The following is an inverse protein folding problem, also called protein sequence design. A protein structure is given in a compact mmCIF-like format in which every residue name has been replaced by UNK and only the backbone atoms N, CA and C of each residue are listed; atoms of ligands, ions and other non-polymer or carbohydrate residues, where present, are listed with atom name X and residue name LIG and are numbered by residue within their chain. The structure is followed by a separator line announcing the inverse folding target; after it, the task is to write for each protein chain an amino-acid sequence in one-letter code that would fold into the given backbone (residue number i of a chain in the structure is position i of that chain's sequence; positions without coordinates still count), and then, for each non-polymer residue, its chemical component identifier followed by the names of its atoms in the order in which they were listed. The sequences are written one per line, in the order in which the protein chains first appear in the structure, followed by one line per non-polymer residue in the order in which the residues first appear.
data_IF_761074038746
#
_entry.id   IF_761074038746
#
_cell.length_a   1.000
_cell.length_b   1.000
_cell.length_c   1.000
_cell.angle_alpha   90.00
_cell.angle_beta   90.00
_cell.angle_gamma   90.00
#
_symmetry.space_group_name_H-M   'P 1'
#
loop_
_entity.id
_entity.type
_entity.pdbx_description
1 polymer ?
#
# COMPACT_ATOMS: atom_id res chain seq x y z
N UNK A 1 10.08 -11.08 -22.16
CA UNK A 1 8.81 -11.66 -22.59
C UNK A 1 9.67 -12.92 -23.87
N UNK A 2 10.65 -12.46 -24.95
CA UNK A 2 11.36 -13.71 -25.66
C UNK A 2 11.28 -14.73 -24.96
N UNK A 3 12.59 -14.62 -23.45
CA UNK A 3 13.12 -15.87 -22.85
C UNK A 3 12.26 -16.57 -22.41
N UNK A 4 11.40 -15.73 -21.60
CA UNK A 4 9.64 -16.84 -21.15
C UNK A 4 9.23 -17.44 -21.88
N UNK A 5 8.67 -16.78 -23.42
CA UNK A 5 8.46 -17.27 -24.10
C UNK A 5 8.37 -18.60 -24.93
N UNK A 6 9.59 -18.55 -25.02
CA UNK A 6 10.61 -19.56 -25.21
C UNK A 6 10.62 -21.08 -24.24
N UNK A 7 11.03 -20.72 -23.22
CA UNK A 7 10.52 -21.49 -21.91
C UNK A 7 9.43 -21.70 -21.72
N UNK A 8 8.22 -21.31 -21.75
CA UNK A 8 6.81 -22.02 -22.12
C UNK A 8 6.62 -22.93 -23.10
N UNK A 9 6.85 -22.65 -24.55
CA UNK A 9 7.67 -23.18 -25.27
C UNK A 9 8.47 -25.04 -25.33
N UNK A 10 9.38 -24.88 -23.75
CA UNK A 10 9.91 -25.96 -24.16
C UNK A 10 9.36 -26.68 -22.78
N UNK A 11 8.11 -26.37 -21.99
CA UNK A 11 7.66 -27.08 -21.27
C UNK A 11 7.80 -25.86 -19.88
N UNK A 12 8.95 -25.34 -19.64
CA UNK A 12 8.61 -24.74 -18.46
C UNK A 12 7.88 -23.12 -18.06
N UNK A 13 7.27 -23.71 -17.34
CA UNK A 13 6.02 -22.69 -16.83
C UNK A 13 7.21 -22.09 -15.58
N UNK A 14 7.78 -20.40 -15.93
CA UNK A 14 8.47 -19.51 -15.21
C UNK A 14 6.93 -18.50 -14.56
N UNK A 15 6.47 -18.62 -13.69
CA UNK A 15 5.82 -17.76 -13.09
C UNK A 15 6.73 -16.40 -13.09
N UNK A 16 6.36 -15.20 -13.90
CA UNK A 16 6.62 -14.16 -13.61
C UNK A 16 6.69 -13.70 -12.03
N UNK A 17 7.22 -13.19 -11.31
CA UNK A 17 7.05 -12.73 -9.84
C UNK A 17 5.86 -11.54 -9.71
N UNK A 18 4.74 -11.89 -9.23
CA UNK A 18 3.56 -11.69 -9.25
C UNK A 18 3.72 -10.47 -9.22
N UNK A 19 2.89 -9.57 -9.97
CA UNK A 19 2.95 -7.98 -9.32
C UNK A 19 2.39 -7.99 -8.58
N UNK A 20 2.60 -7.09 -7.01
CA UNK A 20 2.47 -6.69 -6.61
C UNK A 20 1.10 -6.27 -6.40
N UNK A 21 0.22 -5.81 -5.80
CA UNK A 21 -1.04 -5.05 -5.68
C UNK A 21 -0.48 -3.55 -5.79
N UNK A 22 0.04 -3.38 -5.03
CA UNK A 22 0.17 -1.53 -5.06
C UNK A 22 0.82 -1.20 -6.71
N UNK A 23 1.40 -2.40 -7.35
CA UNK A 23 2.34 -2.03 -8.74
C UNK A 23 0.79 -2.24 -9.86
N UNK A 24 0.19 -3.05 -9.27
CA UNK A 24 -1.46 -3.35 -10.03
C UNK A 24 -1.76 -2.39 -10.15
N UNK A 25 -2.35 -1.86 -8.91
CA UNK A 25 -2.87 0.04 -8.59
C UNK A 25 -2.52 0.90 -9.38
N UNK A 26 -1.33 1.52 -9.33
CA UNK A 26 -0.46 2.12 -9.95
C UNK A 26 -1.06 1.89 -11.76
N UNK A 27 -0.56 0.95 -11.62
CA UNK A 27 -0.88 0.50 -13.54
C UNK A 27 -2.00 0.73 -13.71
N UNK A 28 -2.62 0.47 -13.20
CA UNK A 28 -5.07 0.68 -13.43
C UNK A 28 -4.92 2.31 -13.59
N UNK A 29 -4.54 3.05 -12.54
CA UNK A 29 -4.36 4.58 -13.02
C UNK A 29 -3.77 5.17 -13.74
N UNK A 30 -3.02 4.39 -14.27
CA UNK A 30 -2.03 5.34 -15.12
C UNK A 30 -0.57 5.21 -15.08
N UNK A 31 0.15 5.10 -13.69
CA UNK A 31 1.40 5.36 -13.51
C UNK A 31 2.19 3.79 -13.90
N UNK A 32 3.13 4.18 -14.80
CA UNK A 32 3.86 3.28 -15.32
C UNK A 32 5.18 3.11 -14.13
N UNK A 33 5.43 1.96 -13.55
CA UNK A 33 6.55 1.71 -12.79
C UNK A 33 8.15 1.93 -13.18
N UNK A 34 8.71 2.47 -12.65
CA UNK A 34 10.03 2.57 -13.82
C UNK A 34 11.36 1.26 -13.70
N UNK A 35 11.76 1.34 -14.54
CA UNK A 35 12.81 -0.42 -14.12
C UNK A 35 12.10 -1.50 -14.05
N UNK A 36 12.69 -2.36 -13.29
CA UNK A 36 12.25 -3.82 -13.09
C UNK A 36 10.95 -4.16 -12.40
N UNK A 37 10.34 -3.08 -11.79
CA UNK A 37 9.33 -2.73 -10.83
C UNK A 37 7.65 -3.38 -11.51
N UNK A 38 7.82 -3.41 -12.58
CA UNK A 38 7.00 -3.75 -14.04
C UNK A 38 7.47 -4.53 -15.13
N UNK A 39 6.47 -5.65 -15.37
CA UNK A 39 6.72 -6.04 -16.81
C UNK A 39 7.03 -4.65 -17.93
N UNK A 40 8.28 -4.34 -18.38
CA UNK A 40 7.91 -3.67 -19.87
C UNK A 40 6.83 -4.11 -20.99
N UNK A 41 6.13 -3.00 -20.60
CA UNK A 41 4.63 -3.89 -21.86
C UNK A 41 5.64 -4.11 -23.31
N UNK A 42 6.35 -2.82 -23.77
CA UNK A 42 7.57 -3.50 -24.91
C UNK A 42 8.60 -2.69 -24.39
N UNK A 43 9.87 -3.95 -23.73
CA UNK A 43 11.21 -3.57 -23.88
C UNK A 43 11.78 -2.71 -25.28
N UNK A 44 13.00 -1.61 -24.85
CA UNK A 44 13.62 -1.77 -25.71
C UNK A 44 14.25 -2.37 -26.78
N UNK A 45 14.46 -3.21 -26.39
CA UNK A 45 15.37 -4.45 -26.85
C UNK A 45 14.43 -5.84 -27.29
N UNK A 46 14.80 -6.36 -28.89
CA UNK A 46 14.08 -7.27 -29.51
C UNK A 46 14.15 -8.67 -28.47
N UNK A 47 15.90 -8.37 -28.45
CA UNK A 47 16.55 -9.87 -27.74
C UNK A 47 17.60 -9.13 -27.59
N UNK A 48 18.68 -10.09 -26.52
CA UNK A 48 20.17 -9.53 -26.11
C UNK A 48 20.78 -10.49 -26.51
N UNK A 49 22.03 -10.65 -27.23
CA UNK A 49 23.14 -11.37 -27.52
C UNK A 49 24.57 -11.46 -26.47
N UNK A 50 25.09 -12.51 -25.79
CA UNK A 50 26.23 -12.66 -24.98
C UNK A 50 27.18 -13.17 -25.68
N UNK A 51 28.15 -12.33 -26.22
CA UNK A 51 29.54 -12.15 -26.46
C UNK A 51 30.90 -12.88 -25.48
N UNK A 52 31.38 -13.62 -25.94
CA UNK A 52 32.24 -14.28 -24.54
C UNK A 52 34.04 -13.65 -25.26
N UNK A 53 34.61 -12.87 -24.89
CA UNK A 53 35.70 -12.24 -25.24
C UNK A 53 36.67 -12.21 -24.14
N UNK A 54 38.11 -12.31 -24.93
CA UNK A 54 39.09 -12.03 -23.76
C UNK A 54 39.76 -10.61 -23.99
N UNK A 55 38.92 -10.05 -24.80
CA UNK A 55 39.49 -8.36 -25.18
C UNK A 55 39.32 -7.37 -24.37
N UNK A 56 39.46 -6.42 -23.94
CA UNK A 56 40.00 -5.52 -22.97
C UNK A 56 38.90 -4.03 -23.74
N UNK A 57 39.07 -3.81 -25.18
CA UNK A 57 38.28 -3.10 -25.65
C UNK A 57 36.71 -3.72 -26.15
N UNK A 58 35.55 -2.86 -25.90
CA UNK A 58 34.38 -3.77 -26.01
C UNK A 58 33.46 -2.48 -26.46
N UNK A 59 33.08 -2.77 -27.62
CA UNK A 59 32.55 -1.59 -28.61
C UNK A 59 30.86 -1.36 -27.72
N UNK A 60 30.57 -0.03 -27.59
CA UNK A 60 30.01 0.26 -26.84
C UNK A 60 28.10 0.32 -27.63
N UNK A 61 28.49 0.96 -29.12
CA UNK A 61 27.43 0.09 -30.08
C UNK A 61 28.46 -0.77 -31.33
N UNK A 62 27.56 -1.64 -31.81
CA UNK A 62 28.17 -2.52 -33.37
C UNK A 62 28.30 -1.35 -34.05
N UNK A 63 29.22 -1.38 -34.90
CA UNK A 63 29.08 -0.43 -36.02
C UNK A 63 29.72 -1.76 -37.29
N UNK A 64 30.09 -1.26 -38.41
CA UNK A 64 30.22 -1.91 -39.44
C UNK A 64 31.77 -1.98 -39.24
N UNK A 65 32.63 -1.74 -38.66
CA UNK A 65 34.01 -1.73 -38.23
C UNK A 65 34.32 -2.40 -37.37
N UNK A 66 33.80 -3.06 -36.76
CA UNK A 66 33.67 -3.93 -35.34
C UNK A 66 34.82 -5.19 -35.71
N UNK A 67 35.43 -5.99 -34.93
CA UNK A 67 36.48 -6.75 -35.26
C UNK A 67 36.14 -7.84 -34.15
N UNK A 68 36.53 -9.05 -34.93
CA UNK A 68 36.28 -10.09 -33.97
C UNK A 68 36.43 -9.81 -32.43
N UNK A 69 35.76 -10.45 -31.44
CA UNK A 69 34.47 -11.58 -31.93
C UNK A 69 33.30 -10.90 -32.09
N UNK A 70 33.07 -9.66 -32.19
CA UNK A 70 31.60 -9.13 -32.27
C UNK A 70 30.88 -8.67 -33.46
N UNK A 71 32.01 -9.47 -34.91
CA UNK A 71 31.31 -8.83 -36.17
C UNK A 71 30.13 -9.79 -36.43
N UNK A 72 29.37 -10.73 -35.56
CA UNK A 72 28.40 -11.53 -35.47
C UNK A 72 26.96 -11.26 -35.35
N UNK A 73 27.12 -9.93 -34.65
CA UNK A 73 26.33 -9.35 -33.96
C UNK A 73 25.26 -7.86 -34.47
N UNK A 74 24.27 -8.00 -34.68
CA UNK A 74 23.71 -6.96 -35.58
C UNK A 74 24.12 -5.71 -35.31
N UNK A 75 23.81 -4.94 -37.01
CA UNK A 75 24.35 -3.32 -36.17
C UNK A 75 23.38 -2.62 -35.62
N UNK A 76 24.23 -1.69 -35.03
CA UNK A 76 23.73 -0.82 -34.11
C UNK A 76 23.26 -1.32 -32.82
N UNK A 77 23.66 -2.20 -32.46
CA UNK A 77 23.62 -3.02 -31.32
C UNK A 77 24.11 -2.65 -29.99
N UNK A 78 23.48 -1.95 -28.96
CA UNK A 78 24.08 -1.28 -28.02
C UNK A 78 24.15 -2.21 -26.80
N UNK A 79 25.77 -2.18 -26.62
CA UNK A 79 26.39 -3.00 -24.61
C UNK A 79 25.11 -2.44 -23.93
N UNK A 80 24.84 -3.66 -23.35
CA UNK A 80 23.87 -3.38 -21.69
C UNK A 80 24.77 -3.93 -20.62
N UNK A 81 25.84 -4.61 -20.59
CA UNK A 81 26.60 -5.03 -20.15
C UNK A 81 27.85 -5.58 -20.03
N UNK A 82 29.18 -5.89 -19.31
CA UNK A 82 29.97 -6.43 -19.54
C UNK A 82 30.23 -6.77 -17.97
N UNK A 83 30.80 -8.08 -17.89
CA UNK A 83 30.79 -8.92 -16.79
C UNK A 83 32.32 -10.13 -16.93
N UNK A 84 33.16 -9.75 -16.06
CA UNK A 84 34.32 -11.06 -15.74
C UNK A 84 34.08 -12.13 -15.30
N UNK A 85 33.92 -13.24 -15.55
CA UNK A 85 33.48 -14.40 -15.18
C UNK A 85 34.91 -15.52 -15.42
N UNK A 86 34.79 -15.91 -14.05
CA UNK A 86 35.94 -17.19 -13.67
C UNK A 86 35.17 -18.41 -14.38
N UNK A 87 35.82 -18.73 -15.34
CA UNK A 87 35.36 -20.29 -15.61
C UNK A 87 36.35 -21.79 -15.74
N UNK A 88 35.76 -22.99 -14.75
CA UNK A 88 37.11 -23.79 -15.09
C UNK A 88 36.81 -24.76 -16.24
N UNK A 89 38.26 -24.61 -16.69
CA UNK A 89 38.19 -25.75 -18.31
C UNK A 89 38.28 -27.06 -17.58
N UNK A 90 38.14 -27.78 -18.45
CA UNK A 90 37.91 -29.28 -18.64
C UNK A 90 38.92 -30.40 -17.76
N UNK A 91 40.59 -29.23 -17.70
CA UNK A 91 40.93 -29.75 -17.29
C UNK A 91 41.09 -28.91 -15.68
N UNK A 92 40.85 -28.57 -14.96
CA UNK A 92 40.56 -27.41 -13.41
C UNK A 92 41.12 -26.11 -13.82
N UNK A 93 41.79 -25.91 -14.73
CA UNK A 93 42.70 -24.76 -15.43
C UNK A 93 41.17 -23.57 -15.31
N UNK A 94 41.04 -22.08 -14.05
CA UNK A 94 40.39 -21.38 -14.22
C UNK A 94 40.93 -19.82 -15.19
N UNK A 95 40.49 -19.75 -16.19
CA UNK A 95 40.06 -18.98 -17.24
C UNK A 95 39.28 -17.86 -16.96
N UNK A 96 39.51 -16.79 -16.88
CA UNK A 96 38.71 -15.50 -16.92
C UNK A 96 38.21 -15.11 -18.11
N UNK A 97 37.31 -15.44 -18.63
CA UNK A 97 36.64 -14.59 -19.58
C UNK A 97 35.22 -13.49 -19.06
N UNK A 98 35.34 -12.56 -20.33
CA UNK A 98 34.61 -11.61 -20.76
C UNK A 98 33.52 -11.78 -21.08
N UNK A 99 31.83 -11.74 -20.44
CA UNK A 99 30.97 -11.77 -21.17
C UNK A 99 30.46 -10.22 -21.65
N UNK A 100 29.91 -9.86 -22.68
CA UNK A 100 29.48 -8.29 -23.15
C UNK A 100 27.99 -8.92 -23.95
N UNK A 101 27.18 -8.71 -22.79
CA UNK A 101 25.63 -8.22 -23.30
C UNK A 101 25.50 -7.27 -24.24
N UNK A 102 24.79 -7.54 -25.42
CA UNK A 102 24.75 -6.60 -26.72
C UNK A 102 22.89 -6.95 -26.83
N UNK A 103 21.98 -5.72 -26.75
CA UNK A 103 20.61 -5.67 -26.93
C UNK A 103 20.45 -5.12 -28.37
N UNK A 104 19.77 -6.14 -29.10
CA UNK A 104 19.35 -5.82 -30.62
C UNK A 104 17.76 -5.30 -30.78
N UNK A 105 18.19 -3.51 -31.08
CA UNK A 105 16.90 -3.00 -30.89
C UNK A 105 15.90 -4.35 -31.87
N UNK A 106 14.57 -3.82 -31.72
CA UNK A 106 13.13 -3.98 -33.16
C UNK A 106 13.55 -2.66 -34.10
N UNK A 107 13.08 -3.35 -35.32
CA UNK A 107 12.91 -2.51 -36.47
C UNK A 107 11.50 -1.42 -35.90
N UNK A 108 11.08 -0.36 -36.14
CA UNK A 108 9.97 0.57 -36.43
C UNK A 108 8.55 -0.49 -36.35
N UNK A 109 8.55 -1.19 -37.53
CA UNK A 109 7.53 -1.69 -37.80
C UNK A 109 7.07 -3.22 -37.03
N UNK A 110 8.41 -3.96 -36.56
CA UNK A 110 8.19 -4.40 -35.47
C UNK A 110 8.06 -4.06 -34.10
N UNK A 111 8.19 -3.16 -33.92
CA UNK A 111 7.75 -2.73 -32.40
C UNK A 111 6.36 -1.95 -32.89
N UNK A 112 5.46 -1.22 -33.85
CA UNK A 112 4.62 -1.23 -34.10
C UNK A 112 3.36 -2.23 -33.98
N UNK A 113 3.87 -3.42 -35.19
CA UNK A 113 3.07 -4.34 -34.04
C UNK A 113 2.87 -4.98 -33.23
N UNK A 114 4.22 -5.14 -32.29
CA UNK A 114 4.03 -5.54 -31.13
C UNK A 114 3.16 -4.82 -30.27
N UNK A 115 3.67 -3.02 -30.34
CA UNK A 115 2.64 -1.90 -30.11
C UNK A 115 1.32 -2.99 -29.88
N UNK A 116 0.49 -2.87 -31.26
CA UNK A 116 -0.62 -3.03 -31.76
C UNK A 116 -1.36 -4.16 -30.52
N UNK A 117 -0.30 -5.46 -30.64
CA UNK A 117 -0.75 -6.88 -29.67
C UNK A 117 -1.16 -6.67 -28.51
N UNK A 118 -0.60 -5.36 -27.98
CA UNK A 118 -0.12 -5.54 -26.22
C UNK A 118 -1.73 -5.09 -25.87
N UNK A 119 -1.85 -5.64 -24.59
CA UNK A 119 -2.97 -5.38 -23.18
C UNK A 119 -2.52 -4.12 -22.76
N UNK A 120 -3.06 -3.07 -22.46
CA UNK A 120 -2.55 -1.85 -21.87
C UNK A 120 -2.76 -2.19 -20.69
N UNK A 121 -2.12 -1.71 -19.45
CA UNK A 121 -2.67 -2.34 -17.98
C UNK A 121 -4.10 -1.47 -17.26
N UNK A 122 -4.34 -0.51 -18.21
CA UNK A 122 -5.57 0.83 -17.89
C UNK A 122 -6.83 -0.67 -18.26
N UNK A 123 -6.71 -1.25 -19.23
CA UNK A 123 -7.61 -1.96 -19.67
C UNK A 123 -7.80 -3.62 -19.08
N UNK A 124 -6.82 -4.02 -17.43
CA UNK A 124 -6.81 -4.88 -16.92
C UNK A 124 -7.91 -4.78 -15.73
N UNK A 125 -9.27 -5.50 -15.91
CA UNK A 125 -10.08 -5.23 -14.06
C UNK A 125 -9.41 -5.52 -12.86
N UNK A 126 -8.05 -6.03 -13.18
CA UNK A 126 -7.41 -7.07 -11.46
C UNK A 126 -7.62 -5.89 -10.55
N UNK A 127 -8.14 -4.58 -10.54
CA UNK A 127 -7.46 -3.43 -9.47
C UNK A 127 -8.03 -2.94 -8.56
N UNK A 128 -9.31 -4.01 -8.09
CA UNK A 128 -10.03 -3.38 -6.88
C UNK A 128 -10.32 -4.63 -6.04
N UNK A 129 -10.54 -4.54 -4.69
CA UNK A 129 -10.54 -5.47 -3.44
C UNK A 129 -12.03 -5.89 -3.73
N UNK A 130 -11.64 -7.13 -3.31
CA UNK A 130 -13.50 -8.57 -3.43
C UNK A 130 -14.25 -7.37 -2.97
N UNK A 131 -14.36 -7.12 -2.03
CA UNK A 131 -15.44 -6.61 -0.43
C UNK A 131 -15.53 -5.32 -1.59
N UNK A 132 -15.28 -4.27 -2.29
CA UNK A 132 -15.45 -3.08 -2.73
C UNK A 132 -15.92 -3.94 -4.39
N UNK A 133 -15.91 -5.31 -4.80
CA UNK A 133 -16.21 -5.40 -5.99
C UNK A 133 -17.60 -6.41 -6.32
N UNK A 134 -17.87 -6.66 -4.55
CA UNK A 134 -18.80 -7.85 -4.35
C UNK A 134 -20.05 -6.26 -4.05
N UNK A 135 -19.59 -5.48 -3.44
CA UNK A 135 -20.69 -4.27 -3.32
C UNK A 135 -20.72 -3.40 -4.73
N UNK A 136 -20.22 -3.08 -5.76
CA UNK A 136 -20.43 -2.36 -7.02
C UNK A 136 -21.26 -4.02 -7.73
N UNK A 137 -21.00 -5.30 -7.92
CA UNK A 137 -22.09 -6.13 -8.54
C UNK A 137 -23.26 -6.23 -7.99
N UNK A 138 -23.26 -6.49 -6.90
CA UNK A 138 -24.49 -6.16 -5.91
C UNK A 138 -25.44 -4.93 -6.26
N UNK A 139 -24.62 -3.97 -6.45
CA UNK A 139 -25.84 -2.62 -6.93
C UNK A 139 -26.02 -2.70 -8.06
N UNK A 140 -25.25 -3.26 -9.08
CA UNK A 140 -25.17 -3.75 -11.02
C UNK A 140 -26.42 -4.72 -10.81
N UNK A 141 -26.16 -5.53 -10.44
CA UNK A 141 -27.04 -7.19 -10.61
C UNK A 141 -28.22 -7.10 -9.69
N UNK A 142 -28.62 -6.10 -9.09
CA UNK A 142 -30.13 -6.01 -8.69
C UNK A 142 -30.89 -4.69 -8.78
N UNK A 143 -32.09 -4.80 -9.00
CA UNK A 143 -33.11 -3.49 -9.14
C UNK A 143 -32.59 -2.34 -7.94
N UNK A 144 -32.98 -1.14 -8.59
CA UNK A 144 -32.28 0.24 -7.12
C UNK A 144 -33.33 -0.30 -6.21
N UNK A 145 -34.84 -0.82 -6.11
CA UNK A 145 -36.39 -0.83 -5.11
C UNK A 145 -35.13 -2.12 -4.13
N UNK A 146 -34.77 -3.24 -4.84
CA UNK A 146 -33.60 -3.85 -4.12
C UNK A 146 -32.67 -3.67 -3.29
N UNK A 147 -31.71 -2.70 -3.84
CA UNK A 147 -30.81 -2.35 -3.37
C UNK A 147 -30.92 -1.49 -2.03
N UNK A 148 -32.22 -0.48 -1.98
CA UNK A 148 -32.52 0.09 -1.06
C UNK A 148 -33.14 -0.25 -0.01
N UNK A 149 -34.52 -1.58 -0.36
CA UNK A 149 -34.38 -2.19 0.48
C UNK A 149 -33.67 -2.69 1.57
N UNK A 150 -32.73 -3.55 0.76
CA UNK A 150 -31.38 -4.23 1.47
C UNK A 150 -30.81 -3.34 2.30
N UNK A 151 -30.43 -2.13 2.09
CA UNK A 151 -30.23 -1.05 2.86
C UNK A 151 -31.37 -0.71 4.02
N UNK A 152 -31.75 -0.39 3.69
CA UNK A 152 -33.21 -0.24 4.93
C UNK A 152 -33.13 -1.15 6.07
N UNK A 153 -33.21 -2.56 5.45
CA UNK A 153 -32.72 -3.37 6.73
C UNK A 153 -32.05 -3.97 6.83
N UNK A 154 -30.74 -3.52 6.81
CA UNK A 154 -30.04 -3.70 7.63
C UNK A 154 -29.34 -2.38 8.46
N UNK A 155 -29.80 -1.15 8.10
CA UNK A 155 -29.88 -0.14 9.08
C UNK A 155 -30.99 0.28 10.20
N UNK A 156 -32.14 -0.92 9.84
CA UNK A 156 -33.48 -1.03 10.71
C UNK A 156 -32.72 -1.96 11.78
N UNK A 157 -32.05 -3.02 11.56
CA UNK A 157 -30.64 -4.16 12.22
C UNK A 157 -30.32 -3.43 13.19
N UNK A 158 -29.31 -2.59 12.72
CA UNK A 158 -28.33 -2.45 13.79
C UNK A 158 -28.91 -1.14 14.62
N UNK A 159 -30.09 -0.16 14.11
CA UNK A 159 -30.91 0.17 15.26
C UNK A 159 -31.25 -0.06 16.06
N UNK A 160 -32.08 -1.35 15.84
CA UNK A 160 -32.66 -1.88 16.73
C UNK A 160 -31.26 -2.62 17.90
N UNK A 161 -30.38 -3.30 17.31
CA UNK A 161 -29.64 -3.78 17.77
C UNK A 161 -28.45 -2.86 18.44
N UNK A 162 -28.76 -1.34 18.47
CA UNK A 162 -28.19 -0.56 19.43
C UNK A 162 -28.92 -0.47 20.59
N UNK A 163 -30.18 -0.20 20.80
CA UNK A 163 -31.03 -0.34 21.59
C UNK A 163 -30.85 -1.50 22.39
N UNK A 164 -31.00 -2.84 21.96
CA UNK A 164 -30.95 -3.66 22.72
C UNK A 164 -29.94 -4.24 23.45
N UNK A 165 -28.51 -3.81 22.94
CA UNK A 165 -27.34 -3.51 23.59
C UNK A 165 -27.01 -2.60 24.69
N UNK A 166 -27.80 -1.21 24.67
CA UNK A 166 -27.53 -0.67 25.37
C UNK A 166 -26.86 -0.53 26.55
N UNK A 167 -27.92 -1.78 27.70
CA UNK A 167 -27.68 -1.91 28.65
C UNK A 167 -26.18 -2.67 29.21
N UNK A 168 -26.15 -3.51 28.61
CA UNK A 168 -24.72 -4.51 28.42
C UNK A 168 -23.36 -3.36 28.14
N UNK A 169 -23.80 -2.44 27.34
CA UNK A 169 -22.82 -1.53 26.68
C UNK A 169 -22.00 -0.38 27.99
N UNK A 170 -23.39 0.03 28.78
CA UNK A 170 -23.25 0.46 29.79
C UNK A 170 -22.42 0.16 30.19
N UNK A 171 -22.54 -1.33 30.93
CA UNK A 171 -21.54 -2.41 31.98
C UNK A 171 -20.29 -2.56 31.37
N UNK A 172 -20.17 -2.61 30.39
CA UNK A 172 -18.72 -2.56 29.60
C UNK A 172 -18.00 -1.42 29.60
N UNK A 173 -18.75 0.15 29.30
CA UNK A 173 -17.95 0.66 29.63
C UNK A 173 -17.57 1.26 30.95
N UNK A 174 -18.28 0.61 31.97
CA UNK A 174 -18.45 0.71 33.38
C UNK A 174 -16.89 -0.06 34.05
N UNK A 175 -16.39 -1.14 32.98
CA UNK A 175 -15.13 -1.72 33.44
C UNK A 175 -14.19 -1.20 32.90
N UNK A 176 -14.00 -0.53 31.69
CA UNK A 176 -13.03 0.11 30.98
C UNK A 176 -12.12 0.94 32.09
N UNK A 177 -10.60 0.92 31.64
CA UNK A 177 -10.10 2.04 31.98
C UNK A 177 -10.48 3.16 32.43
N UNK A 178 -10.08 4.15 33.03
CA UNK A 178 -11.07 5.52 33.09
C UNK A 178 -10.43 6.83 31.47
N UNK A 179 -9.08 6.04 31.06
CA UNK A 179 -8.42 6.75 30.00
C UNK A 179 -9.44 6.46 29.23
N UNK A 180 -9.49 5.13 28.56
CA UNK A 180 -9.74 4.26 27.30
C UNK A 180 -11.05 4.99 27.40
N UNK A 181 -12.31 4.77 28.96
CA UNK A 181 -13.46 5.06 28.44
C UNK A 181 -13.94 6.32 28.07
N UNK A 182 -12.71 7.65 28.47
CA UNK A 182 -13.23 9.21 28.46
C UNK A 182 -12.92 9.01 26.37
N UNK A 183 -12.30 8.26 25.83
CA UNK A 183 -12.08 8.23 24.55
C UNK A 183 -13.30 7.73 23.82
N UNK A 184 -13.97 6.56 24.27
CA UNK A 184 -14.66 5.92 23.74
C UNK A 184 -15.74 6.26 24.22
N UNK A 185 -16.39 7.07 25.08
CA UNK A 185 -17.82 7.69 25.13
C UNK A 185 -18.59 7.58 24.31
N UNK A 186 -18.64 8.25 23.25
CA UNK A 186 -19.36 8.40 22.19
C UNK A 186 -19.61 7.51 21.40
N UNK A 187 -18.83 5.74 21.55
CA UNK A 187 -18.93 4.94 20.22
C UNK A 187 -19.92 3.99 21.26
N UNK A 188 -19.93 3.15 20.06
CA UNK A 188 -21.17 1.80 20.64
C UNK A 188 -20.22 0.56 20.42
N UNK A 189 -19.42 -0.12 21.54
CA UNK A 189 -18.48 -1.00 21.29
C UNK A 189 -19.34 -2.31 21.26
N UNK A 190 -20.24 -2.55 21.35
CA UNK A 190 -20.64 -4.10 21.09
C UNK A 190 -21.12 -4.35 20.27
N UNK A 191 -21.99 -2.70 19.84
CA UNK A 191 -22.45 -2.71 18.19
C UNK A 191 -21.88 -2.82 17.41
N UNK A 192 -20.73 -2.26 17.52
CA UNK A 192 -19.25 -2.49 17.01
C UNK A 192 -18.50 -3.75 16.26
N UNK A 193 -18.67 -3.99 17.68
CA UNK A 193 -18.32 -5.64 17.78
C UNK A 193 -19.53 -6.60 16.40
N UNK A 194 -20.41 -6.67 16.77
CA UNK A 194 -21.63 -7.38 16.11
C UNK A 194 -21.16 -6.78 14.60
N UNK A 195 -21.13 -5.91 14.21
CA UNK A 195 -20.98 -5.11 12.67
C UNK A 195 -19.76 -5.62 12.25
N UNK A 196 -18.72 -5.54 13.10
CA UNK A 196 -17.77 -6.29 12.35
C UNK A 196 -17.27 -8.17 12.26
N UNK A 197 -18.50 -8.85 12.85
CA UNK A 197 -18.41 -10.12 13.11
C UNK A 197 -19.51 -10.30 11.41
N UNK A 198 -20.66 -9.68 11.69
CA UNK A 198 -21.01 -9.82 10.70
C UNK A 198 -20.62 -9.68 9.22
N UNK A 199 -20.16 -8.83 8.97
CA UNK A 199 -18.90 -7.74 7.77
C UNK A 199 -17.67 -9.12 7.68
N UNK A 200 -17.40 -10.04 8.23
CA UNK A 200 -16.53 -11.14 8.86
C UNK A 200 -15.28 -10.15 8.26
N UNK A 201 -15.04 -9.69 9.00
CA UNK A 201 -13.39 -8.85 9.21
C UNK A 201 -12.60 -9.78 10.27
N UNK A 202 -11.64 -10.04 9.61
CA UNK A 202 -10.93 -11.41 10.01
C UNK A 202 -9.51 -10.72 11.07
N UNK A 203 -10.03 -9.86 11.71
CA UNK A 203 -9.39 -9.34 12.85
C UNK A 203 -9.98 -9.92 14.21
N UNK A 204 -9.35 -10.72 15.07
CA UNK A 204 -9.80 -11.23 15.94
C UNK A 204 -9.41 -10.45 17.33
N UNK A 205 -8.40 -9.48 17.39
CA UNK A 205 -8.28 -9.22 18.63
C UNK A 205 -8.65 -7.41 18.40
N UNK A 206 -9.07 -7.13 17.21
CA UNK A 206 -9.34 -5.44 17.06
C UNK A 206 -10.24 -5.44 18.21
N UNK A 207 -11.34 -5.95 19.07
CA UNK A 207 -12.47 -5.65 19.82
C UNK A 207 -12.23 -5.19 20.92
N UNK A 208 -10.75 -6.35 21.40
CA UNK A 208 -10.23 -6.49 22.81
C UNK A 208 -8.96 -5.27 22.91
N UNK A 209 -8.77 -5.07 21.66
CA UNK A 209 -7.34 -3.93 21.94
C UNK A 209 -8.22 -2.63 21.69
N UNK A 210 -9.56 -2.16 21.19
CA UNK A 210 -10.02 -1.30 21.52
C UNK A 210 -10.30 -0.91 22.78
N UNK A 211 -11.33 -2.37 23.61
CA UNK A 211 -11.20 -1.97 25.24
C UNK A 211 -10.32 -2.03 25.93
N UNK A 212 -8.87 -2.27 25.75
CA UNK A 212 -7.82 -2.45 26.70
C UNK A 212 -6.61 -1.43 26.40
N UNK A 213 -6.48 -0.77 24.89
CA UNK A 213 -5.99 0.09 24.56
C UNK A 213 -4.74 -0.81 24.03
N UNK A 214 -4.19 0.23 22.29
CA UNK A 214 -3.38 -0.71 21.84
C UNK A 214 -1.97 -0.69 22.22
N UNK A 215 -0.93 -1.93 21.94
CA UNK A 215 -0.45 -1.70 22.55
C UNK A 215 0.99 -1.12 22.22
N UNK A 216 2.40 -0.50 22.16
CA UNK A 216 3.05 0.11 21.64
C UNK A 216 4.46 -0.66 21.50
N UNK A 217 4.73 -1.98 22.69
CA UNK A 217 5.92 -3.13 22.42
C UNK A 217 5.22 -4.03 22.45
N UNK A 218 6.39 -5.15 22.52
CA UNK A 218 6.48 -6.25 22.28
C UNK A 218 5.88 -6.58 20.62
N UNK A 219 4.91 -8.33 20.76
CA UNK A 219 4.48 -8.83 19.98
C UNK A 219 3.73 -8.34 19.51
N UNK A 220 2.98 -7.74 18.28
CA UNK A 220 1.46 -6.97 17.20
C UNK A 220 0.98 -8.06 16.73
N UNK A 221 -0.53 -8.31 17.74
CA UNK A 221 -1.17 -9.38 16.78
C UNK A 221 -1.71 -9.58 15.29
N UNK A 222 -1.97 -10.55 14.34
CA UNK A 222 -2.40 -10.45 13.14
C UNK A 222 -3.82 -9.84 12.87
N UNK A 223 -4.13 -8.83 12.50
CA UNK A 223 -5.10 -8.61 11.84
C UNK A 223 -5.84 -9.66 10.52
N UNK A 224 -5.36 -10.40 9.83
CA UNK A 224 -5.08 -11.27 8.82
C UNK A 224 -5.39 -10.02 7.55
N UNK A 225 -5.81 -8.19 8.03
CA UNK A 225 -6.32 -7.58 6.97
C UNK A 225 -4.86 -7.27 5.73
N UNK A 226 -3.61 -7.12 6.08
CA UNK A 226 -2.59 -6.69 5.46
C UNK A 226 -1.75 -7.96 4.95
N UNK A 227 -0.74 -7.65 4.09
CA UNK A 227 0.13 -8.91 3.65
C UNK A 227 0.93 -8.84 5.15
N UNK A 228 1.14 -10.58 5.21
CA UNK A 228 2.37 -10.75 5.78
C UNK A 228 3.59 -10.51 6.20
N UNK A 229 4.16 -10.39 6.53
CA UNK A 229 5.62 -9.17 6.87
C UNK A 229 6.49 -9.39 8.50
N UNK A 230 7.11 -10.47 8.84
CA UNK A 230 7.82 -10.32 10.07
C UNK A 230 8.78 -9.57 9.75
N UNK A 231 8.83 -8.83 11.09
CA UNK A 231 10.17 -7.34 11.32
C UNK A 231 10.10 -8.00 13.02
N UNK A 232 11.21 -8.64 13.00
CA UNK A 232 11.13 -9.50 14.42
C UNK A 232 11.61 -7.71 15.41
N UNK A 233 11.69 -8.11 16.82
CA UNK A 233 11.89 -6.71 17.88
C UNK A 233 13.16 -6.74 17.95
N UNK A 234 14.60 -5.97 18.09
CA UNK A 234 15.51 -6.12 17.97
C UNK A 234 16.02 -6.58 20.03
N UNK A 235 14.61 -6.02 20.46
CA UNK A 235 15.14 -6.38 21.95
C UNK A 235 14.02 -6.77 22.63
N UNK A 236 13.62 -7.09 23.78
CA UNK A 236 13.25 -7.45 24.55
C UNK A 236 12.35 -6.60 25.38
N UNK A 237 10.71 -6.54 25.27
CA UNK A 237 10.24 -5.77 25.87
C UNK A 237 10.80 -5.37 27.99
N UNK A 238 11.17 -6.58 28.28
CA UNK A 238 11.74 -6.20 29.45
C UNK A 238 13.42 -5.52 29.81
N UNK A 239 14.10 -5.77 28.10
CA UNK A 239 15.37 -5.36 27.71
C UNK A 239 14.86 -3.42 28.05
N UNK A 240 13.88 -3.24 27.99
CA UNK A 240 13.37 -1.90 27.28
C UNK A 240 12.66 -1.41 28.70
N UNK A 241 12.79 -1.64 29.89
CA UNK A 241 12.02 -1.39 30.67
C UNK A 241 13.02 -1.37 31.49
N UNK A 242 14.34 -2.39 31.62
CA UNK A 242 15.33 -2.11 32.07
C UNK A 242 16.45 -0.64 31.69
N UNK A 243 15.98 -0.02 30.25
CA UNK A 243 16.86 1.03 29.79
C UNK A 243 16.16 2.03 30.42
N UNK A 244 15.49 2.32 30.93
CA UNK A 244 14.30 3.18 31.15
C UNK A 244 15.16 4.37 32.74
N UNK A 245 16.21 3.55 33.27
CA UNK A 245 16.68 4.44 34.09
C UNK A 245 17.76 5.64 33.71
N UNK A 246 18.25 4.69 32.23
CA UNK A 246 19.28 5.89 31.42
C UNK A 246 18.43 6.67 30.42
N UNK A 247 17.07 6.59 30.21
CA UNK A 247 16.86 6.80 28.75
C UNK A 247 16.33 8.51 29.91
N UNK A 248 16.00 8.09 31.22
CA UNK A 248 15.10 9.23 32.45
C UNK A 248 16.39 10.02 32.69
N UNK A 249 17.78 10.07 32.41
CA UNK A 249 18.90 10.66 32.82
C UNK A 249 18.87 11.45 31.57
N UNK A 250 19.07 10.94 30.15
CA UNK A 250 18.80 11.59 28.98
C UNK A 250 18.39 12.71 28.02
N UNK A 251 17.30 12.30 28.23
CA UNK A 251 15.91 12.95 28.26
C UNK A 251 15.83 14.72 28.06
N UNK A 252 16.55 15.15 29.51
CA UNK A 252 17.10 16.11 29.09
C UNK A 252 18.04 17.22 28.01
N UNK A 253 18.98 16.11 27.93
CA UNK A 253 20.08 16.81 26.96
C UNK A 253 19.40 16.71 25.70
N UNK A 254 18.68 15.46 25.27
CA UNK A 254 18.04 15.01 23.71
C UNK A 254 17.06 16.41 23.58
N UNK A 255 16.10 17.10 24.80
CA UNK A 255 15.24 18.05 24.41
C UNK A 255 16.12 19.21 24.28
N UNK A 256 17.15 19.09 24.61
CA UNK A 256 17.83 20.56 24.40
C UNK A 256 18.62 20.91 22.77
N UNK A 257 18.84 19.59 22.18
CA UNK A 257 19.13 19.38 20.77
C UNK A 257 18.17 19.67 19.80
N UNK A 258 16.83 18.72 20.21
CA UNK A 258 15.78 19.54 19.72
C UNK A 258 15.01 20.93 19.52
N UNK A 259 15.03 21.85 20.55
CA UNK A 259 15.21 22.17 20.94
C UNK A 259 15.97 23.69 20.78
N UNK A 260 16.95 23.22 19.49
CA UNK A 260 17.83 24.27 18.50
C UNK A 260 17.30 25.06 18.20
N UNK A 261 16.17 25.14 17.30
CA UNK A 261 15.31 25.71 16.58
C UNK A 261 14.00 26.37 17.07
N UNK A 262 14.30 28.07 17.69
CA UNK A 262 13.46 28.34 18.15
C UNK A 262 11.84 28.07 18.05
N UNK A 263 12.29 28.13 16.74
CA UNK A 263 10.36 28.65 15.41
C UNK A 263 10.03 27.18 15.55
N UNK A 264 10.77 25.83 15.79
CA UNK A 264 10.31 24.77 15.38
C UNK A 264 10.18 24.62 17.33
N UNK A 265 10.31 24.62 17.82
CA UNK A 265 10.47 24.18 19.31
C UNK A 265 9.21 25.03 19.69
N UNK A 266 9.09 26.35 19.55
CA UNK A 266 7.71 27.27 19.78
C UNK A 266 6.70 26.53 19.33
N UNK A 267 6.96 25.94 18.19
CA UNK A 267 5.45 25.57 17.16
C UNK A 267 4.90 24.09 17.68
N UNK A 268 6.19 22.88 18.25
CA UNK A 268 5.59 21.90 19.03
C UNK A 268 5.18 22.55 20.25
N UNK A 269 6.06 23.13 20.75
CA UNK A 269 5.20 23.62 22.52
C UNK A 269 3.56 23.86 22.38
N UNK A 270 3.42 24.88 21.38
CA UNK A 270 1.91 25.67 21.20
C UNK A 270 1.23 23.83 20.52
N UNK A 271 1.50 23.63 19.92
CA UNK A 271 0.81 22.01 19.45
C UNK A 271 0.34 20.87 20.51
N UNK A 272 1.40 21.35 21.66
CA UNK A 272 1.38 20.37 22.94
C UNK A 272 0.15 20.91 23.52
N UNK A 273 0.60 22.36 24.14
CA UNK A 273 -0.69 23.08 25.10
C UNK A 273 -2.38 22.96 23.94
N UNK A 274 -2.24 23.27 22.87
CA UNK A 274 -3.58 23.10 22.88
C UNK A 274 -3.99 21.44 22.74
N UNK A 275 -3.15 20.15 22.54
CA UNK A 275 -3.61 18.89 23.03
C UNK A 275 -3.63 18.82 24.33
N UNK A 276 -3.46 19.41 24.94
CA UNK A 276 -3.64 19.52 26.77
C UNK A 276 -5.16 20.37 26.98
N UNK A 277 -5.36 21.36 26.24
CA UNK A 277 -6.61 21.95 26.17
C UNK A 277 -7.54 21.31 25.32
N UNK A 278 -7.32 20.42 24.77
CA UNK A 278 -8.15 19.27 23.57
C UNK A 278 -8.66 17.97 24.58
N UNK A 279 -7.66 17.91 25.23
CA UNK A 279 -7.78 16.64 26.75
C UNK A 279 -6.97 15.41 26.50
N UNK A 280 -6.21 15.43 25.07
CA UNK A 280 -5.60 14.76 23.75
C UNK A 280 -4.09 14.26 25.13
N UNK A 281 -3.73 15.07 25.90
CA UNK A 281 -2.52 14.83 26.46
C UNK A 281 -2.83 15.53 27.95
N UNK A 282 -2.03 15.05 28.98
CA UNK A 282 -2.35 15.47 30.25
C UNK A 282 -0.97 15.53 30.57
N UNK A 283 -1.02 16.53 31.61
CA UNK A 283 0.69 16.91 32.23
C UNK A 283 -0.36 18.52 32.76
N UNK A 284 1.35 19.08 32.75
CA UNK A 284 2.55 18.86 33.17
C UNK A 284 2.94 17.99 34.28
N UNK A 285 3.78 16.84 34.26
CA UNK A 285 4.05 16.37 35.23
C UNK A 285 5.11 16.38 35.77
N UNK A 286 5.81 16.44 36.94
CA UNK A 286 7.01 16.08 37.40
C UNK A 286 7.69 14.58 37.63
N UNK A 287 9.19 14.14 37.04
CA UNK A 287 9.46 13.43 37.16
C UNK A 287 9.16 12.35 37.85
N UNK A 288 9.30 13.50 39.65
CA UNK A 288 8.36 12.45 40.47
C UNK A 288 6.99 11.89 40.91
N UNK A 289 6.30 12.58 39.95
CA UNK A 289 4.79 12.54 39.76
C UNK A 289 4.68 11.20 38.76
N UNK A 290 5.84 11.20 38.18
CA UNK A 290 5.85 9.80 37.23
C UNK A 290 6.04 8.43 37.38
N UNK A 291 7.22 8.88 38.49
CA UNK A 291 7.83 7.69 39.45
C UNK A 291 6.95 7.23 40.16
N UNK A 292 6.42 7.82 40.64
CA UNK A 292 4.89 7.51 41.55
C UNK A 292 4.14 6.67 40.87
N UNK A 293 3.54 7.63 39.51
CA UNK A 293 2.30 6.77 39.03
C UNK A 293 2.58 5.72 38.17
N UNK A 294 3.97 5.18 38.24
CA UNK A 294 4.57 3.86 37.23
C UNK A 294 5.98 3.45 37.60
N UNK A 295 5.81 3.38 38.90
CA UNK A 295 6.92 2.89 40.12
C UNK A 295 8.29 2.76 39.31
N UNK A 296 8.80 3.95 38.72
CA UNK A 296 9.99 4.35 38.69
C UNK A 296 10.33 3.46 36.96
N UNK A 297 9.30 2.72 36.45
CA UNK A 297 9.07 2.27 34.89
C UNK A 297 8.38 2.80 34.04
N UNK A 298 9.09 3.84 34.01
CA UNK A 298 8.42 4.76 32.44
C UNK A 298 9.68 5.15 32.00
N UNK A 299 9.52 5.11 30.57
CA UNK A 299 10.31 5.90 28.85
C UNK A 299 9.66 6.99 28.73
N UNK A 300 10.42 7.94 28.82
CA UNK A 300 10.61 9.11 27.90
C UNK A 300 10.19 8.81 26.30
N UNK A 301 9.84 9.61 25.67
CA UNK A 301 9.52 9.94 24.32
C UNK A 301 9.44 11.14 24.54
N UNK A 302 10.83 12.33 23.56
CA UNK A 302 10.10 13.40 23.43
C UNK A 302 9.70 13.84 21.79
N UNK A 303 9.26 14.98 21.78
CA UNK A 303 8.71 15.49 20.82
C UNK A 303 10.20 16.50 19.88
N UNK A 304 9.95 15.98 18.80
CA UNK A 304 10.52 16.93 18.03
C UNK A 304 9.38 17.41 16.59
N UNK A 305 9.67 18.67 16.18
CA UNK A 305 8.96 19.24 14.88
C UNK A 305 9.73 18.77 13.57
N UNK A 306 8.84 18.19 12.69
CA UNK A 306 9.05 18.29 11.15
C UNK A 306 8.54 19.31 10.55
N UNK A 307 9.32 20.24 9.65
CA UNK A 307 8.34 20.96 8.76
C UNK A 307 7.86 20.66 7.62
N UNK A 308 7.07 20.72 7.36
CA UNK A 308 6.22 19.59 6.12
C UNK A 308 5.20 20.92 5.01
N UNK A 309 5.75 21.22 4.25
CA UNK A 309 5.48 22.87 3.62
C UNK A 309 5.50 23.69 4.94
N UNK A 310 4.52 24.83 4.79
CA UNK A 310 3.92 25.83 5.18
C UNK A 310 3.67 25.71 6.72
N UNK A 311 3.53 24.02 7.33
CA UNK A 311 3.72 23.78 8.51
C UNK A 311 4.83 23.30 9.49
N UNK A 312 4.56 23.07 10.43
CA UNK A 312 5.16 22.36 11.51
C UNK A 312 4.68 21.30 12.30
N UNK A 313 4.91 20.12 12.34
CA UNK A 313 4.04 18.85 12.88
C UNK A 313 4.81 18.87 14.38
N UNK A 314 4.33 18.39 15.38
CA UNK A 314 5.30 17.65 16.50
C UNK A 314 4.77 16.16 15.76
N UNK A 315 6.16 15.62 16.70
CA UNK A 315 6.06 13.71 16.50
C UNK A 315 6.48 13.15 17.33
N UNK A 316 6.34 12.22 18.18
CA UNK A 316 7.07 11.60 18.89
C UNK A 316 7.90 10.58 18.73
N UNK A 317 8.85 10.79 19.62
CA UNK A 317 10.10 9.88 18.86
C UNK A 317 10.16 8.77 19.91
N UNK A 318 9.29 8.12 19.29
CA UNK A 318 9.41 6.35 20.01
C UNK A 318 10.63 5.71 19.48
N UNK A 319 12.02 6.55 19.02
CA UNK A 319 13.14 5.65 17.89
C UNK A 319 14.15 5.71 19.01
N UNK A 320 14.21 7.26 19.70
CA UNK A 320 15.37 7.25 20.85
C UNK A 320 15.89 6.40 22.12
N UNK A 321 14.35 6.42 22.39
CA UNK A 321 14.99 5.34 23.72
C UNK A 321 13.72 4.06 23.13
N UNK A 322 14.47 3.30 21.87
CA UNK A 322 14.21 2.35 21.65
C UNK A 322 12.86 1.93 21.79
N UNK A 323 11.56 2.19 21.92
CA UNK A 323 10.44 1.70 22.04
C UNK A 323 10.06 1.51 20.76
N UNK A 324 10.30 1.53 20.03
CA UNK A 324 10.16 1.23 17.72
C UNK A 324 11.06 -0.37 17.85
N UNK A 325 12.15 -0.43 18.45
CA UNK A 325 12.94 -1.53 18.94
C UNK A 325 12.09 -2.60 19.28
N UNK A 326 11.92 -2.84 20.34
CA UNK A 326 10.77 -3.19 21.11
C UNK A 326 9.69 -4.11 20.71
N UNK A 327 9.05 -3.65 18.93
CA UNK A 327 8.04 -4.31 18.66
C UNK A 327 8.36 -5.37 17.94
N UNK A 328 7.62 -6.26 17.63
CA UNK A 328 7.75 -7.25 16.15
C UNK A 328 6.03 -7.08 15.70
N UNK A 329 6.69 -6.64 14.68
CA UNK A 329 6.13 -6.44 13.38
C UNK A 329 5.28 -7.51 12.78
N UNK A 330 3.86 -8.43 12.61
CA UNK A 330 3.58 -9.42 11.97
C UNK A 330 3.08 -9.20 10.33
N UNK A 331 3.00 -7.91 10.21
CA UNK A 331 2.23 -7.31 8.77
C UNK A 331 2.62 -6.32 8.51
N UNK A 332 2.54 -5.81 7.38
CA UNK A 332 2.81 -4.39 6.75
C UNK A 332 1.81 -4.18 6.06
N UNK A 333 1.56 -2.42 6.78
CA UNK A 333 1.08 -1.71 6.40
C UNK A 333 0.83 -1.12 5.49
N UNK A 334 -0.11 -1.58 4.43
CA UNK A 334 -0.30 -1.11 2.82
C UNK A 334 -1.29 -0.94 3.34
N UNK A 335 -1.32 0.57 2.73
CA UNK A 335 -2.51 2.10 3.22
C UNK A 335 -2.79 2.24 1.77
N UNK A 336 -4.42 2.32 1.35
CA UNK A 336 -4.69 2.69 0.04
C UNK A 336 -4.09 4.34 0.08
N UNK A 337 -3.74 3.97 -1.67
CA UNK A 337 -3.67 5.57 -2.41
C UNK A 337 -5.20 5.96 -3.27
N UNK A 338 -4.38 6.95 -3.93
CA UNK A 338 -5.48 8.06 -4.59
C UNK A 338 -5.35 6.91 -5.81
N UNK A 339 -4.60 5.79 -6.47
CA UNK A 339 -4.61 4.83 -7.40
C UNK A 339 -5.93 3.64 -7.17
N UNK A 340 -5.94 3.34 -6.03
CA UNK A 340 -7.11 2.38 -5.55
C UNK A 340 -8.51 2.90 -5.99
N UNK A 341 -8.75 4.18 -4.98
CA UNK A 341 -9.85 5.39 -5.15
C UNK A 341 -10.27 4.97 -6.86
N UNK A 342 -9.17 5.76 -7.80
CA UNK A 342 -9.48 5.59 -9.23
C UNK A 342 -9.49 4.33 -9.71
N UNK A 343 -9.38 3.57 -9.72
CA UNK A 343 -9.58 1.89 -9.87
C UNK A 343 -10.64 1.58 -9.49
N UNK A 344 -11.58 1.96 -8.22
CA UNK A 344 -12.36 1.53 -7.81
C UNK A 344 -13.63 2.35 -8.51
N UNK A 345 -13.16 3.44 -8.73
CA UNK A 345 -14.62 4.41 -9.68
C UNK A 345 -14.38 4.29 -10.92
N UNK A 346 -13.37 3.75 -11.83
CA UNK A 346 -13.30 3.17 -12.88
C UNK A 346 -14.33 2.46 -13.11
N UNK A 347 -14.26 0.97 -12.24
CA UNK A 347 -15.03 -0.06 -11.84
C UNK A 347 -16.12 -0.30 -12.24
N UNK A 348 -16.12 0.74 -10.95
CA UNK A 348 -18.16 1.33 -10.99
C UNK A 348 -18.66 1.96 -12.04
N UNK A 349 -17.59 2.81 -12.65
CA UNK A 349 -18.19 3.54 -14.10
C UNK A 349 -18.17 2.53 -15.39
N UNK A 350 -17.64 1.50 -15.39
CA UNK A 350 -17.69 0.20 -16.01
C UNK A 350 -18.56 -0.79 -16.39
N UNK A 351 -18.94 -1.30 -14.73
CA UNK A 351 -19.15 -2.46 -14.08
C UNK A 351 -20.17 -3.35 -14.75
N UNK A 352 -21.32 -2.58 -15.80
CA UNK A 352 -22.28 -3.08 -16.71
C UNK A 352 -21.52 -4.26 -17.45
N UNK A 353 -20.28 -4.36 -18.49
CA UNK A 353 -19.65 -4.87 -19.19
C UNK A 353 -18.60 -5.95 -18.19
N UNK A 354 -18.51 -5.87 -17.12
CA UNK A 354 -17.36 -6.70 -16.44
C UNK A 354 -18.08 -8.03 -15.75
N UNK A 355 -17.00 -8.73 -16.14
CA UNK A 355 -17.76 -10.13 -15.83
C UNK A 355 -16.82 -10.79 -14.68
N UNK A 356 -17.28 -11.92 -14.08
CA UNK A 356 -15.96 -12.67 -13.11
C UNK A 356 -16.43 -13.69 -12.76
N UNK A 357 -15.40 -14.37 -12.65
CA UNK A 357 -15.63 -15.86 -11.98
C UNK A 357 -16.78 -15.53 -10.62
N UNK A 358 -16.69 -17.22 -10.02
CA UNK A 358 -17.40 -17.06 -8.75
C UNK A 358 -16.67 -16.79 -7.50
N UNK A 359 -15.11 -16.71 -7.97
CA UNK A 359 -14.49 -16.64 -6.40
C UNK A 359 -13.47 -15.07 -6.40
N UNK A 360 -14.16 -14.53 -7.82
CA UNK A 360 -13.94 -13.13 -8.12
C UNK A 360 -12.79 -13.11 -8.41
N UNK A 361 -11.80 -13.72 -8.35
CA UNK A 361 -10.34 -13.32 -8.77
C UNK A 361 -10.28 -13.58 -9.78
N UNK A 362 -10.91 -13.82 -11.18
CA UNK A 362 -11.27 -13.77 -12.91
C UNK A 362 -11.68 -12.41 -13.25
N UNK A 363 -11.32 -11.65 -13.47
CA UNK A 363 -12.02 -10.83 -13.99
C UNK A 363 -12.22 -10.54 -15.79
N UNK A 364 -13.00 -10.20 -16.49
CA UNK A 364 -12.60 -10.19 -18.06
C UNK A 364 -14.32 -8.79 -18.30
N UNK A 365 -13.88 -8.30 -19.56
CA UNK A 365 -14.83 -7.62 -20.09
C UNK A 365 -15.90 -8.66 -21.05
N UNK A 366 -17.51 -8.37 -21.36
CA UNK A 366 -18.49 -9.19 -21.66
C UNK A 366 -17.56 -9.08 -23.76
N UNK A 367 -17.68 -10.17 -24.00
CA UNK A 367 -17.95 -10.67 -25.70
C UNK A 367 -18.68 -9.22 -26.70
N UNK A 368 -19.81 -8.50 -25.77
CA UNK A 368 -20.13 -7.73 -27.04
C UNK A 368 -19.75 -6.25 -26.69
N UNK A 369 -18.65 -6.19 -26.00
CA UNK A 369 -17.65 -4.83 -26.22
C UNK A 369 -16.70 -4.74 -26.46
N UNK A 370 -16.30 -6.12 -27.43
CA UNK A 370 -15.12 -6.53 -28.04
C UNK A 370 -14.28 -5.79 -28.88
N UNK A 371 -15.17 -5.04 -29.89
CA UNK A 371 -15.03 -3.80 -30.84
C UNK A 371 -14.80 -2.81 -30.31
N UNK A 372 -15.10 -2.72 -29.08
CA UNK A 372 -14.74 -1.37 -28.78
C UNK A 372 -13.62 -0.98 -28.06
N UNK A 373 -12.48 -0.50 -28.51
CA UNK A 373 -11.03 0.24 -28.21
C UNK A 373 -10.91 1.46 -27.58
N UNK A 374 -11.88 1.17 -25.84
CA UNK A 374 -11.32 2.38 -24.67
C UNK A 374 -12.44 2.46 -24.24
N UNK A 375 -12.79 2.75 -23.11
CA UNK A 375 -12.10 2.59 -21.55
C UNK A 375 -11.76 2.00 -20.41
N UNK A 376 -12.38 0.58 -20.94
CA UNK A 376 -11.34 -0.30 -20.97
C UNK A 376 -10.21 -0.81 -22.13
N UNK A 377 -9.87 0.16 -22.45
CA UNK A 377 -9.01 0.48 -23.86
C UNK A 377 -8.41 2.01 -23.84
N UNK A 378 -9.00 3.48 -23.80
CA UNK A 378 -8.97 4.96 -23.47
C UNK A 378 -10.42 5.55 -23.34
N UNK A 379 -10.52 6.26 -22.59
CA UNK A 379 -11.41 7.03 -21.74
C UNK A 379 -13.16 7.58 -23.03
N UNK A 380 -14.30 7.03 -22.98
CA UNK A 380 -14.90 7.36 -23.35
C UNK A 380 -16.53 7.69 -22.03
N UNK A 381 -16.13 7.71 -20.54
CA UNK A 381 -17.07 7.80 -19.60
C UNK A 381 -17.32 9.36 -19.64
N UNK A 382 -16.46 10.07 -19.98
CA UNK A 382 -16.58 11.20 -19.74
C UNK A 382 -17.70 12.21 -20.86
N UNK A 383 -17.38 11.58 -21.90
CA UNK A 383 -18.05 12.74 -23.28
C UNK A 383 -19.87 11.60 -23.42
N UNK A 384 -19.94 10.52 -23.27
CA UNK A 384 -20.85 10.28 -23.56
C UNK A 384 -22.10 10.47 -22.45
N UNK A 385 -21.58 10.77 -20.94
CA UNK A 385 -22.37 11.30 -19.85
C UNK A 385 -22.97 13.11 -20.46
N UNK A 386 -22.28 13.45 -21.18
CA UNK A 386 -22.60 15.08 -21.92
C UNK A 386 -23.63 15.04 -22.25
N UNK A 387 -23.82 13.77 -23.44
CA UNK A 387 -24.59 13.98 -24.85
C UNK A 387 -25.73 12.86 -24.64
N UNK A 388 -25.92 12.55 -23.00
CA UNK A 388 -27.49 12.44 -23.02
C UNK A 388 -27.85 13.56 -21.91
N UNK A 389 -28.24 15.06 -22.35
CA UNK A 389 -28.83 15.63 -21.48
C UNK A 389 -30.03 15.80 -21.84
N UNK A 390 -30.65 15.01 -21.05
CA UNK A 390 -32.39 15.27 -20.77
C UNK A 390 -32.40 15.69 -19.76
N UNK A 391 -33.54 16.74 -19.74
CA UNK A 391 -33.68 18.49 -19.06
C UNK A 391 -33.54 17.71 -17.42
N UNK A 392 -32.22 18.56 -17.04
CA UNK A 392 -32.44 18.49 -15.17
C UNK A 392 -33.39 19.31 -15.04
N UNK A 393 -34.34 19.15 -14.08
CA UNK A 393 -35.58 19.56 -13.14
C UNK A 393 -34.71 20.79 -12.22
N UNK A 394 -35.09 21.64 -11.51
CA UNK A 394 -34.32 22.61 -10.95
C UNK A 394 -33.79 22.30 -9.89
N UNK A 395 -32.89 22.84 -9.53
CA UNK A 395 -31.91 22.84 -8.29
C UNK A 395 -32.65 22.71 -6.72
N UNK A 396 -32.84 21.83 -6.29
CA UNK A 396 -32.93 21.84 -4.67
C UNK A 396 -31.31 21.45 -4.00
N UNK A 397 -31.03 22.62 -3.94
CA UNK A 397 -29.69 23.40 -2.70
C UNK A 397 -28.92 21.46 -2.43
N UNK A 398 -27.64 21.01 -2.70
CA UNK A 398 -26.83 20.37 -1.88
C UNK A 398 -26.46 20.51 -0.89
N UNK A 399 -27.34 20.05 0.21
CA UNK A 399 -26.85 20.44 1.69
C UNK A 399 -25.42 18.93 1.68
N UNK A 400 -24.39 19.91 2.04
CA UNK A 400 -22.75 19.42 2.26
C UNK A 400 -22.94 17.84 3.31
N UNK A 401 -22.74 16.87 2.57
CA UNK A 401 -22.30 15.79 2.93
C UNK A 401 -21.51 15.70 3.65
N UNK A 402 -21.45 16.09 5.32
CA UNK A 402 -20.64 16.00 6.88
C UNK A 402 -20.47 14.41 6.74
N UNK A 403 -18.71 14.15 5.96
CA UNK A 403 -18.29 13.12 6.49
C UNK A 403 -18.91 12.60 8.41
N UNK A 404 -19.54 11.18 8.27
CA UNK A 404 -19.81 10.52 9.57
C UNK A 404 -18.64 10.02 9.93
N UNK A 405 -18.58 11.10 10.99
CA UNK A 405 -17.41 10.94 12.00
C UNK A 405 -18.13 9.20 13.00
N UNK A 406 -17.55 8.24 12.33
CA UNK A 406 -17.58 7.16 13.46
C UNK A 406 -17.22 7.42 14.84
#
# INVERSE_FOLDING_TARGET
MAFVDKLQQQGKHMALSAVSLDQAQRMGSGLQPRGARAPLLVGDFKHKIDVQSQSEDIPTQITETVRPPFQGVPLHSKLISSRRVTKEGKEGEKKTVTISTFGVFRSPFEFLHRALSLEHPLDSPHTVDKSNLKAILFIRDNPAAHVLQFRAKQLKKYTQRAVELAAAEKELKQSLDCDVKQVLDGKRLLLFKEMAEDAGVGDEHLFTELTEGFKLTGEMPQSKQFPAKLKPAMLSVQQLRDSAVWAKKMIHASCRRVSADPEIARAVFLETQQQIQDGWVRGPFSAAQLDQKYNGCWIPSKRFGVRQNNKIRAVDDFSEFLVNASVTSTEKLQLFGLDEVVNTARTFLGCDFLRCDESLENLWCDGSVAFFRGPWRWGATVLFLLARSAPVPPRSRFRKFSVIDF
#
